data_IF_252854983710
#
_entry.id   IF_252854983710
#
_cell.length_a   1.000
_cell.length_b   1.000
_cell.length_c   1.000
_cell.angle_alpha   90.00
_cell.angle_beta   90.00
_cell.angle_gamma   90.00
#
_symmetry.space_group_name_H-M   'P 1'
#
loop_
_entity.id
_entity.type
_entity.pdbx_description
1 polymer ?
#
# COMPACT_ATOMS: atom_id res chain seq x y z
N UNK A 1 15.09 -5.67 -7.75
CA UNK A 1 14.23 -5.00 -7.29
C UNK A 1 14.13 -3.41 -7.16
N UNK A 2 13.07 -2.74 -7.62
CA UNK A 2 13.04 -1.42 -7.57
C UNK A 2 12.08 -1.25 -6.20
N UNK A 3 12.41 -0.12 -4.98
CA UNK A 3 11.43 0.32 -4.69
C UNK A 3 11.29 1.48 -5.20
N UNK A 4 10.00 2.20 -4.99
CA UNK A 4 9.41 3.68 -4.87
C UNK A 4 8.20 3.89 -3.56
N UNK A 5 8.40 5.16 -3.68
CA UNK A 5 7.62 5.92 -2.62
C UNK A 5 6.62 5.95 -2.90
N UNK A 6 5.41 5.19 -2.79
CA UNK A 6 4.03 5.39 -2.82
C UNK A 6 3.72 6.65 -2.25
N UNK A 7 3.39 7.91 -2.51
CA UNK A 7 3.31 9.52 -2.37
C UNK A 7 1.81 9.32 -2.56
N UNK A 8 1.12 8.81 -3.61
CA UNK A 8 -0.52 8.92 -3.14
C UNK A 8 -0.75 8.34 -1.54
N UNK A 9 -0.85 7.15 -1.33
CA UNK A 9 -0.27 6.88 0.11
C UNK A 9 -0.34 7.61 1.45
N UNK A 10 0.89 8.07 0.71
CA UNK A 10 1.83 9.35 1.88
C UNK A 10 0.87 10.63 2.13
N UNK A 11 0.35 11.20 0.65
CA UNK A 11 -0.75 12.27 0.70
C UNK A 11 -1.88 11.91 1.35
N UNK A 12 -2.82 10.71 1.05
CA UNK A 12 -4.08 10.09 1.49
C UNK A 12 -3.61 10.20 3.51
N UNK A 13 -2.74 9.60 3.79
CA UNK A 13 -2.58 10.03 5.01
C UNK A 13 -2.38 10.66 5.63
N UNK A 14 -1.59 11.94 5.60
CA UNK A 14 -1.45 12.95 5.32
C UNK A 14 -2.83 13.67 5.83
N UNK A 15 -3.46 14.34 4.57
CA UNK A 15 -5.02 14.76 4.82
C UNK A 15 -6.22 13.63 5.79
N UNK A 16 -5.90 12.34 5.94
CA UNK A 16 -6.63 11.81 7.14
C UNK A 16 -6.38 12.27 8.39
N UNK A 17 -5.20 12.24 8.71
CA UNK A 17 -4.89 12.34 9.98
C UNK A 17 -5.07 14.08 10.33
N UNK A 18 -4.70 14.63 9.16
CA UNK A 18 -4.94 16.33 9.11
C UNK A 18 -6.12 16.64 9.28
N UNK A 19 -7.40 16.19 9.17
CA UNK A 19 -8.59 16.12 9.17
C UNK A 19 -9.05 17.63 8.10
N UNK A 20 -9.76 18.12 9.28
CA UNK A 20 -10.27 19.73 9.14
C UNK A 20 -9.33 20.47 9.57
N UNK A 21 -8.33 20.30 9.60
CA UNK A 21 -7.24 21.14 10.66
C UNK A 21 -6.37 21.89 9.76
N UNK A 22 -6.50 23.10 10.18
CA UNK A 22 -5.66 24.32 8.60
C UNK A 22 -4.34 23.67 8.62
N UNK A 23 -3.60 23.72 7.40
CA UNK A 23 -2.30 23.60 6.98
C UNK A 23 -1.31 24.19 8.40
N UNK A 24 -1.58 25.35 8.41
CA UNK A 24 -0.80 26.44 9.38
C UNK A 24 -0.80 25.47 11.13
N UNK A 25 -1.42 25.37 11.14
CA UNK A 25 -1.36 24.53 12.57
C UNK A 25 -0.82 23.42 12.76
N UNK A 26 -1.11 22.23 11.65
CA UNK A 26 -0.67 21.00 11.34
C UNK A 26 1.04 21.13 11.20
N UNK A 27 1.55 22.33 10.47
CA UNK A 27 2.33 22.53 9.80
C UNK A 27 3.79 22.61 11.10
N UNK A 28 2.70 23.57 12.17
CA UNK A 28 3.43 23.48 13.34
C UNK A 28 3.68 22.29 14.12
N UNK A 29 2.70 21.82 14.47
CA UNK A 29 2.75 20.36 15.22
C UNK A 29 3.63 18.94 14.30
N UNK A 30 3.32 19.16 13.37
CA UNK A 30 4.70 18.09 12.92
C UNK A 30 6.58 18.28 13.12
N UNK A 31 6.69 19.70 12.75
CA UNK A 31 7.59 20.41 13.08
C UNK A 31 8.62 20.55 11.26
N UNK A 32 9.56 21.12 11.01
CA UNK A 32 10.17 21.17 10.44
C UNK A 32 9.58 20.88 8.38
N UNK A 33 8.45 21.67 8.66
CA UNK A 33 7.24 21.05 7.29
C UNK A 33 6.76 22.74 7.25
N UNK A 34 6.82 23.47 6.14
CA UNK A 34 5.98 24.48 6.09
C UNK A 34 4.48 24.53 5.36
N UNK A 35 3.78 25.65 6.07
CA UNK A 35 2.36 24.92 5.14
C UNK A 35 2.44 24.79 3.92
N UNK A 36 3.27 25.64 3.02
CA UNK A 36 3.36 25.33 1.54
C UNK A 36 3.85 24.03 1.16
N UNK A 37 5.06 23.10 1.78
CA UNK A 37 5.55 22.17 1.88
C UNK A 37 4.40 21.00 2.20
N UNK A 38 3.65 21.38 3.06
CA UNK A 38 2.20 20.18 3.81
C UNK A 38 1.40 20.02 1.99
N UNK A 39 1.15 21.43 1.87
CA UNK A 39 0.38 21.61 0.52
C UNK A 39 0.49 20.63 -0.47
N UNK A 40 1.87 20.74 -0.70
CA UNK A 40 2.16 20.31 -1.76
C UNK A 40 2.61 18.67 -1.78
N UNK A 41 2.64 17.88 -0.92
CA UNK A 41 2.63 16.57 0.03
C UNK A 41 1.09 16.19 -0.44
N UNK A 42 0.41 17.04 0.32
CA UNK A 42 -0.69 16.67 0.14
C UNK A 42 -0.90 16.80 -1.63
N UNK A 43 -1.03 17.32 -2.25
CA UNK A 43 -1.49 17.64 -3.58
C UNK A 43 -0.40 16.64 -4.43
N UNK A 44 0.15 15.80 -3.76
CA UNK A 44 0.94 14.38 -4.21
C UNK A 44 2.58 14.90 -4.72
N UNK A 45 2.73 16.16 -4.74
CA UNK A 45 4.42 16.09 -4.83
C UNK A 45 5.30 15.71 -4.13
N UNK A 46 6.48 15.21 -4.26
CA UNK A 46 7.23 14.34 -4.00
C UNK A 46 8.39 15.62 -2.51
N UNK A 47 8.07 15.00 -1.34
CA UNK A 47 8.65 15.04 -0.13
C UNK A 47 10.11 15.31 -0.62
N UNK A 48 10.71 16.11 0.07
CA UNK A 48 12.73 15.68 0.80
C UNK A 48 12.87 14.35 1.36
N UNK A 49 13.78 14.07 1.80
CA UNK A 49 14.09 12.91 2.67
C UNK A 49 14.16 13.47 4.34
N UNK A 50 14.04 15.28 4.78
CA UNK A 50 13.76 15.88 5.53
C UNK A 50 12.00 15.69 6.20
N UNK A 51 11.46 16.53 5.04
CA UNK A 51 9.95 16.29 5.21
C UNK A 51 9.24 15.53 5.55
N UNK A 52 9.97 14.05 4.68
CA UNK A 52 9.17 12.87 4.53
C UNK A 52 9.33 11.84 5.68
N UNK A 53 10.58 12.31 6.51
CA UNK A 53 10.84 11.77 7.43
C UNK A 53 9.70 12.36 9.31
N UNK A 54 9.85 13.88 8.48
CA UNK A 54 9.13 14.68 9.78
C UNK A 54 7.73 13.93 9.58
N UNK A 55 6.81 13.76 8.65
CA UNK A 55 5.77 13.07 7.70
C UNK A 55 5.42 11.79 8.87
N UNK A 56 6.76 11.08 8.48
CA UNK A 56 6.49 9.67 9.00
C UNK A 56 6.13 9.49 10.34
N UNK A 57 7.03 10.27 10.87
CA UNK A 57 7.42 10.38 12.67
C UNK A 57 5.81 10.98 13.07
N UNK A 58 5.01 12.04 12.35
CA UNK A 58 4.31 12.91 13.14
C UNK A 58 2.85 11.63 12.61
N UNK A 59 2.77 11.11 11.36
CA UNK A 59 1.92 9.78 11.25
C UNK A 59 1.76 8.49 12.00
N UNK A 60 2.86 8.04 12.67
CA UNK A 60 3.64 7.27 13.28
C UNK A 60 3.13 5.98 12.68
N UNK A 61 3.61 6.20 11.24
CA UNK A 61 4.17 5.43 10.24
C UNK A 61 5.51 5.19 9.94
N UNK A 62 6.14 3.86 9.97
CA UNK A 62 7.39 3.24 9.65
C UNK A 62 7.75 3.82 8.21
N UNK A 63 8.36 4.44 7.91
CA UNK A 63 9.14 4.91 6.45
C UNK A 63 8.82 3.83 5.33
N UNK A 64 9.20 2.58 5.93
CA UNK A 64 9.64 0.96 4.79
C UNK A 64 7.77 0.53 4.08
N UNK A 65 7.06 1.37 5.41
CA UNK A 65 5.55 0.52 4.95
C UNK A 65 4.85 1.68 3.86
N UNK A 66 5.83 2.97 3.33
CA UNK A 66 5.10 4.01 2.41
C UNK A 66 5.98 3.43 1.10
N UNK A 67 7.18 3.02 0.94
CA UNK A 67 7.58 1.96 -0.01
C UNK A 67 6.85 0.93 -0.94
N UNK A 68 6.77 1.10 -1.90
CA UNK A 68 6.28 0.16 -2.59
C UNK A 68 6.89 -1.31 -3.55
N UNK A 69 7.15 -1.93 -3.44
CA UNK A 69 7.83 -2.59 -4.75
C UNK A 69 6.92 -2.71 -5.93
N UNK A 70 7.89 -2.65 -6.99
CA UNK A 70 7.49 -2.61 -8.44
C UNK A 70 6.81 -4.26 -8.63
N UNK A 71 6.74 -5.13 -7.61
CA UNK A 71 5.88 -6.64 -7.83
C UNK A 71 4.56 -6.26 -7.15
N UNK A 72 4.44 -5.51 -6.34
CA UNK A 72 3.32 -5.45 -5.20
C UNK A 72 2.21 -4.79 -6.20
N UNK A 73 2.39 -3.77 -6.97
CA UNK A 73 1.48 -3.45 -8.07
C UNK A 73 0.93 -4.52 -9.40
N UNK A 74 1.42 -5.50 -9.41
CA UNK A 74 1.13 -7.11 -10.21
C UNK A 74 0.22 -7.54 -9.65
N UNK A 75 -1.21 -7.99 -9.57
CA UNK A 75 -1.69 -9.06 -8.83
C UNK A 75 -1.27 -10.75 -8.82
N UNK A 76 -0.60 -10.77 -7.73
CA UNK A 76 -0.14 -11.95 -7.84
C UNK A 76 -1.22 -13.39 -8.30
N UNK A 77 -0.38 -14.55 -8.84
CA UNK A 77 -0.99 -15.25 -9.87
C UNK A 77 -2.33 -15.93 -9.34
N UNK A 78 -2.80 -16.16 -8.26
CA UNK A 78 -3.73 -16.44 -7.97
C UNK A 78 -4.73 -15.14 -7.81
N UNK A 79 -4.83 -13.95 -7.40
CA UNK A 79 -5.33 -12.66 -7.50
C UNK A 79 -5.77 -12.71 -9.12
N UNK A 80 -4.48 -12.73 -10.22
CA UNK A 80 -5.14 -12.25 -11.53
C UNK A 80 -6.29 -13.58 -11.58
N UNK A 81 -6.03 -14.87 -11.25
CA UNK A 81 -6.93 -15.53 -11.84
C UNK A 81 -8.31 -15.66 -11.36
N UNK A 82 -8.40 -15.11 -10.37
CA UNK A 82 -9.72 -14.77 -9.48
C UNK A 82 -10.29 -13.72 -10.22
N UNK A 83 -9.32 -12.77 -10.55
CA UNK A 83 -10.12 -11.87 -11.10
C UNK A 83 -10.51 -12.22 -12.26
N UNK A 84 -9.85 -12.96 -13.24
CA UNK A 84 -10.35 -13.07 -14.54
C UNK A 84 -11.85 -14.36 -14.19
N UNK A 85 -11.69 -15.35 -13.34
CA UNK A 85 -12.94 -16.09 -13.13
C UNK A 85 -14.07 -15.27 -13.08
N UNK A 86 -14.37 -13.67 -12.03
CA UNK A 86 -15.56 -13.38 -11.97
C UNK A 86 -15.76 -12.40 -12.84
N UNK A 87 -14.61 -12.41 -14.15
CA UNK A 87 -15.57 -11.27 -15.19
C UNK A 87 -15.77 -12.38 -15.98
N UNK A 88 -15.93 -13.28 -15.97
CA UNK A 88 -16.37 -14.15 -16.97
C UNK A 88 -17.92 -14.33 -16.73
N UNK A 89 -18.32 -13.53 -17.78
CA UNK A 89 -19.97 -13.44 -18.16
C UNK A 89 -20.87 -14.76 -18.18
N UNK A 90 -19.99 -15.99 -18.40
CA UNK A 90 -20.68 -17.48 -18.92
C UNK A 90 -20.44 -18.08 -18.17
N UNK A 91 -19.71 -17.76 -16.67
CA UNK A 91 -19.80 -18.56 -15.26
C UNK A 91 -21.09 -17.93 -14.37
N UNK A 92 -21.66 -18.74 -13.64
CA UNK A 92 -22.59 -18.34 -12.73
C UNK A 92 -21.48 -18.16 -11.41
N UNK A 93 -21.86 -16.91 -11.26
CA UNK A 93 -21.01 -15.95 -9.87
C UNK A 93 -20.88 -16.60 -8.74
N UNK A 94 -21.52 -17.72 -8.33
CA UNK A 94 -21.62 -18.26 -6.86
C UNK A 94 -20.49 -19.33 -7.52
N UNK A 95 -20.17 -20.17 -8.69
CA UNK A 95 -19.25 -20.69 -9.48
C UNK A 95 -18.09 -20.01 -9.56
N UNK A 96 -18.18 -19.05 -10.05
CA UNK A 96 -16.59 -18.49 -10.35
C UNK A 96 -16.31 -18.00 -9.18
N UNK A 97 -16.99 -17.88 -7.79
CA UNK A 97 -16.40 -17.14 -6.34
C UNK A 97 -15.61 -18.38 -5.67
N UNK A 98 -16.44 -19.57 -6.09
CA UNK A 98 -15.68 -20.78 -5.49
C UNK A 98 -14.56 -21.37 -5.92
N UNK A 99 -14.62 -20.89 -7.36
CA UNK A 99 -13.13 -21.65 -8.35
C UNK A 99 -11.99 -20.63 -7.55
N UNK A 100 -12.20 -19.19 -8.10
CA UNK A 100 -11.52 -18.19 -7.36
C UNK A 100 -11.17 -18.57 -5.40
N UNK A 101 -11.74 -19.28 -4.52
CA UNK A 101 -11.40 -19.71 -3.00
C UNK A 101 -10.48 -20.80 -3.31
N UNK A 102 -10.98 -21.65 -4.54
CA UNK A 102 -9.73 -23.04 -4.20
C UNK A 102 -8.76 -22.74 -4.83
N UNK A 103 -8.48 -21.70 -5.67
CA UNK A 103 -7.08 -21.25 -6.25
C UNK A 103 -6.66 -20.52 -5.19
N UNK A 104 -7.16 -19.92 -4.64
CA UNK A 104 -6.25 -19.06 -3.65
C UNK A 104 -5.74 -19.75 -2.32
N UNK A 105 -6.41 -20.58 -2.21
CA UNK A 105 -6.47 -21.85 -1.14
C UNK A 105 -4.96 -22.54 -1.25
N UNK A 106 -5.09 -23.33 -2.37
CA UNK A 106 -4.39 -23.81 -2.88
C UNK A 106 -2.80 -23.53 -3.05
N UNK A 107 -2.58 -22.31 -3.85
CA UNK A 107 -1.66 -21.13 -3.74
C UNK A 107 -0.92 -20.86 -1.79
N UNK A 108 -1.97 -20.98 -1.45
CA UNK A 108 -1.95 -20.76 0.09
C UNK A 108 -1.16 -21.93 0.91
N UNK A 109 -1.40 -22.93 0.70
CA UNK A 109 -0.45 -24.29 0.78
C UNK A 109 0.88 -24.56 0.54
N UNK A 110 0.54 -24.07 -0.98
CA UNK A 110 1.88 -24.53 -1.70
C UNK A 110 3.21 -23.31 -1.11
N UNK A 111 2.49 -21.86 -1.03
CA UNK A 111 3.58 -21.48 0.14
C UNK A 111 3.75 -21.24 1.42
N UNK A 112 3.00 -22.45 2.78
CA UNK A 112 3.51 -22.73 3.52
C UNK A 112 4.50 -23.24 3.62
N UNK A 113 4.05 -25.18 2.33
CA UNK A 113 5.20 -25.84 2.51
C UNK A 113 6.09 -25.32 1.81
N UNK A 114 6.60 -24.50 0.92
CA UNK A 114 7.84 -23.55 0.69
C UNK A 114 8.82 -23.00 1.74
N UNK A 115 7.58 -22.65 3.17
CA UNK A 115 8.09 -22.11 3.89
C UNK A 115 8.92 -22.93 4.71
N UNK A 116 8.54 -24.03 5.08
CA UNK A 116 8.75 -25.45 6.00
C UNK A 116 10.45 -25.88 5.03
N UNK A 117 10.34 -25.98 3.87
CA UNK A 117 11.41 -26.37 3.63
C UNK A 117 12.71 -25.19 3.39
N UNK A 118 12.29 -24.17 3.68
CA UNK A 118 13.37 -23.23 4.01
C UNK A 118 13.64 -23.18 5.47
N UNK A 119 13.35 -23.95 6.28
CA UNK A 119 13.81 -23.83 7.54
C UNK A 119 14.69 -25.04 8.23
N UNK A 120 15.15 -25.88 7.60
CA UNK A 120 16.36 -27.33 8.09
C UNK A 120 17.26 -26.53 7.57
N UNK A 121 18.14 -26.44 8.38
CA UNK A 121 19.66 -25.81 8.54
C UNK A 121 20.77 -26.60 7.55
#
# INVERSE_FOLDING_TARGET
>A
MGSYLDIERLASLVRKKRGSRGLRETSVEIGNVSPSTLSRVESGRMPDMETFLALCNWLQVPPAELFRTTEEDQPDTPEAIAIQLRADKKLDPAIANALASLVKAAYRDLSQQDDELKQDP
#
